data_IF_865951877290
#
_entry.id   IF_865951877290
#
_cell.length_a   1.000
_cell.length_b   1.000
_cell.length_c   1.000
_cell.angle_alpha   90.00
_cell.angle_beta   90.00
_cell.angle_gamma   90.00
#
_symmetry.space_group_name_H-M   'P 1'
#
loop_
_entity.id
_entity.type
_entity.pdbx_description
1 polymer ?
#
# COMPACT_ATOMS: atom_id res chain seq x y z
N UNK A 1 11.86 11.28 20.16
CA UNK A 1 13.30 10.15 19.71
C UNK A 1 13.06 10.26 18.11
N UNK A 2 14.21 10.42 16.86
CA UNK A 2 14.22 10.39 15.78
C UNK A 2 14.31 9.43 15.21
N UNK A 3 13.04 9.00 13.82
CA UNK A 3 13.30 7.65 13.42
C UNK A 3 13.61 7.27 11.86
N UNK A 4 14.14 6.34 11.60
CA UNK A 4 14.89 6.39 10.50
C UNK A 4 14.64 5.42 9.36
N UNK A 5 14.45 6.00 8.65
CA UNK A 5 13.56 5.07 6.95
C UNK A 5 14.53 5.25 6.10
N UNK A 6 14.13 3.67 5.42
CA UNK A 6 14.74 3.78 4.04
C UNK A 6 13.95 3.60 3.16
N UNK A 7 14.32 4.00 1.76
CA UNK A 7 13.30 3.31 0.90
C UNK A 7 13.99 2.88 -0.25
N UNK A 8 13.61 1.65 -0.79
CA UNK A 8 14.45 0.72 -1.35
C UNK A 8 14.14 1.42 -3.32
N UNK A 9 14.82 1.36 -3.95
CA UNK A 9 14.58 1.85 -5.12
C UNK A 9 14.63 0.39 -6.09
N UNK A 10 13.32 -0.45 -6.40
CA UNK A 10 13.25 -1.63 -6.97
C UNK A 10 13.98 -2.18 -7.98
N UNK A 11 14.41 -1.12 -8.87
CA UNK A 11 14.87 -1.38 -10.28
C UNK A 11 15.85 -1.61 -9.80
N UNK A 12 17.14 -1.77 -8.81
CA UNK A 12 18.83 -1.25 -8.54
C UNK A 12 19.05 -2.90 -8.40
N UNK A 13 18.70 -3.58 -7.43
CA UNK A 13 18.97 -5.47 -7.62
C UNK A 13 17.34 -6.03 -7.66
N UNK A 14 17.75 -7.26 -7.72
CA UNK A 14 17.07 -8.49 -7.62
C UNK A 14 16.16 -8.32 -6.35
N UNK A 15 14.69 -9.31 -6.45
CA UNK A 15 14.28 -8.97 -5.76
C UNK A 15 14.50 -9.46 -4.26
N UNK A 16 15.50 -10.49 -4.34
CA UNK A 16 16.12 -11.63 -2.76
C UNK A 16 16.77 -10.38 -2.33
N UNK A 17 17.33 -9.78 -2.88
CA UNK A 17 18.95 -8.97 -2.94
C UNK A 17 17.98 -7.74 -2.16
N UNK A 18 16.91 -6.91 -2.61
CA UNK A 18 16.27 -5.81 -2.04
C UNK A 18 15.28 -6.40 -0.12
N UNK A 19 15.22 -7.52 -0.49
CA UNK A 19 14.35 -8.12 0.95
C UNK A 19 16.09 -8.35 2.41
N UNK A 20 16.95 -9.07 0.83
CA UNK A 20 18.24 -8.86 2.27
C UNK A 20 18.53 -7.57 2.63
N UNK A 21 18.24 -6.60 1.90
CA UNK A 21 18.90 -4.92 2.20
C UNK A 21 17.94 -4.36 3.26
N UNK A 22 16.38 -5.12 3.19
CA UNK A 22 15.92 -4.65 4.05
C UNK A 22 16.27 -5.79 5.58
N UNK A 23 16.00 -6.61 6.09
CA UNK A 23 17.25 -6.94 6.74
C UNK A 23 18.19 -6.90 7.72
N UNK A 24 19.13 -5.92 6.56
CA UNK A 24 20.40 -5.21 6.74
C UNK A 24 20.41 -4.13 7.27
N UNK A 25 19.01 -3.73 6.98
CA UNK A 25 18.43 -1.97 7.18
C UNK A 25 17.91 -1.92 9.21
N UNK A 26 17.11 -3.42 9.19
CA UNK A 26 16.51 -3.43 10.58
C UNK A 26 17.63 -3.96 11.43
N UNK A 27 18.68 -4.64 11.31
CA UNK A 27 20.03 -4.48 11.96
C UNK A 27 20.80 -3.59 12.45
N UNK A 28 21.16 -2.50 11.31
CA UNK A 28 21.67 -1.32 11.38
C UNK A 28 20.85 -0.01 12.00
N UNK A 29 19.38 -0.64 12.81
CA UNK A 29 18.44 0.37 13.78
C UNK A 29 17.76 1.03 12.73
N UNK A 30 17.29 0.79 11.17
CA UNK A 30 16.11 1.59 10.95
C UNK A 30 14.96 1.04 11.18
N UNK A 31 13.83 2.11 11.33
CA UNK A 31 12.81 1.63 11.86
C UNK A 31 11.77 1.45 10.83
N UNK A 32 11.85 1.81 9.96
CA UNK A 32 10.61 1.62 8.27
C UNK A 32 11.55 1.17 6.99
N UNK A 33 11.18 0.26 6.36
CA UNK A 33 11.26 0.36 4.77
C UNK A 33 9.86 0.72 4.26
N UNK A 34 10.46 1.50 2.91
CA UNK A 34 9.47 1.47 1.54
C UNK A 34 9.76 1.29 0.79
N UNK A 35 8.97 0.46 -0.27
CA UNK A 35 8.92 -0.10 -1.60
C UNK A 35 7.71 1.07 -2.33
N UNK A 36 8.43 1.57 -3.15
CA UNK A 36 7.47 2.36 -4.31
C UNK A 36 6.04 1.57 -4.80
N UNK A 37 5.36 1.73 -4.98
CA UNK A 37 3.95 1.29 -5.95
C UNK A 37 4.02 1.64 -7.05
N UNK A 38 4.50 1.49 -8.01
CA UNK A 38 4.23 1.89 -9.32
C UNK A 38 4.09 0.98 -10.70
N UNK A 39 3.25 1.22 -11.68
CA UNK A 39 3.55 0.95 -12.97
C UNK A 39 4.59 0.32 -13.35
N UNK A 40 4.24 -1.18 -14.09
CA UNK A 40 5.30 -1.91 -14.63
C UNK A 40 7.22 -2.07 -13.44
N UNK A 41 6.82 -2.01 -12.75
CA UNK A 41 7.88 -1.96 -11.31
C UNK A 41 7.82 -3.17 -10.63
N UNK A 42 8.78 -3.63 -9.75
CA UNK A 42 8.61 -5.34 -8.72
C UNK A 42 7.91 -4.69 -7.74
N UNK A 43 6.25 -5.49 -7.61
CA UNK A 43 5.41 -5.14 -6.71
C UNK A 43 5.94 -4.91 -5.51
N UNK A 44 5.66 -4.06 -4.58
CA UNK A 44 5.65 -3.53 -3.06
C UNK A 44 5.05 -4.39 -2.26
N UNK A 45 4.05 -4.86 -2.66
CA UNK A 45 2.90 -6.11 -1.63
C UNK A 45 3.80 -7.21 -1.32
N UNK A 46 4.97 -7.63 -2.53
CA UNK A 46 4.80 -9.40 -2.72
C UNK A 46 6.38 -8.97 -1.93
N UNK A 47 7.21 -7.84 -2.15
CA UNK A 47 8.08 -7.51 -1.20
C UNK A 47 7.74 -7.24 -0.12
N UNK A 48 6.63 -6.35 0.25
CA UNK A 48 6.79 -6.40 1.63
C UNK A 48 6.54 -8.02 2.33
N UNK A 49 5.42 -8.30 2.11
CA UNK A 49 5.36 -9.65 2.34
C UNK A 49 6.62 -10.17 2.75
N UNK A 50 7.52 -10.27 1.62
CA UNK A 50 8.95 -11.12 2.09
C UNK A 50 9.67 -10.41 3.15
N UNK A 51 9.76 -9.14 3.68
CA UNK A 51 10.41 -8.95 4.30
C UNK A 51 9.68 -8.93 5.60
N UNK A 52 8.27 -9.00 5.76
CA UNK A 52 7.85 -8.69 6.80
C UNK A 52 8.04 -10.56 7.54
N UNK A 53 7.95 -11.77 6.68
CA UNK A 53 8.68 -12.63 7.11
C UNK A 53 9.84 -12.73 7.85
N UNK A 54 10.79 -12.21 7.13
CA UNK A 54 12.11 -11.98 7.57
C UNK A 54 13.57 -10.73 8.73
N UNK A 55 11.63 -10.19 9.21
CA UNK A 55 12.13 -8.88 10.17
C UNK A 55 10.84 -9.18 11.68
N UNK A 56 11.58 -8.09 12.39
CA UNK A 56 10.63 -8.52 13.61
C UNK A 56 10.19 -7.39 13.86
N UNK A 57 10.89 -6.38 13.99
CA UNK A 57 10.32 -4.86 14.28
C UNK A 57 10.08 -3.58 13.33
N UNK A 58 10.80 -4.28 11.90
CA UNK A 58 10.93 -3.07 11.19
C UNK A 58 8.92 -2.26 10.61
N UNK A 59 8.85 -1.48 10.48
CA UNK A 59 7.70 -0.75 9.63
C UNK A 59 7.68 -1.15 8.10
N UNK A 60 7.18 -1.79 7.64
CA UNK A 60 7.14 -2.03 5.72
C UNK A 60 5.72 -1.63 5.40
N UNK A 61 6.32 -0.58 4.39
CA UNK A 61 5.59 0.40 3.56
C UNK A 61 5.61 -0.15 2.06
N UNK A 62 4.42 0.89 1.83
CA UNK A 62 4.40 0.98 0.13
C UNK A 62 4.22 2.19 0.19
N UNK A 63 5.16 3.00 -0.75
CA UNK A 63 4.74 4.69 -0.97
C UNK A 63 3.92 4.97 -2.41
N UNK A 64 3.06 5.44 -2.55
CA UNK A 64 2.23 5.73 -3.82
C UNK A 64 1.78 5.04 -4.67
N UNK A 65 1.41 3.48 -3.37
CA UNK A 65 -0.14 3.29 -3.85
C UNK A 65 -1.18 4.01 -4.50
N UNK A 66 -1.02 3.78 -5.62
CA UNK A 66 -2.01 4.16 -6.39
C UNK A 66 -3.99 3.81 -6.77
N UNK A 67 -4.78 5.14 -6.88
CA UNK A 67 -6.29 3.85 -7.03
C UNK A 67 -6.88 3.97 -8.26
N UNK A 68 -5.79 4.33 -9.26
CA UNK A 68 -5.99 3.66 -10.96
C UNK A 68 -5.72 2.33 -11.00
N UNK A 69 -4.61 1.54 -10.43
CA UNK A 69 -4.17 0.43 -10.76
C UNK A 69 -4.62 -0.57 -10.31
N UNK A 70 -4.84 0.17 -8.92
CA UNK A 70 -5.59 -1.01 -7.59
C UNK A 70 -7.18 0.27 -7.38
N UNK A 71 -8.10 -1.14 -7.18
CA UNK A 71 -9.17 -0.43 -6.22
C UNK A 71 -9.13 -0.32 -5.33
N UNK A 72 -9.85 0.87 -4.48
CA UNK A 72 -9.60 0.51 -3.01
C UNK A 72 -9.99 -0.56 -1.91
N UNK A 73 -10.88 -1.32 -2.75
CA UNK A 73 -11.09 -3.06 -2.26
C UNK A 73 -9.67 -4.00 -1.89
N UNK A 74 -9.24 -3.20 -2.72
CA UNK A 74 -7.85 -4.46 -2.81
C UNK A 74 -6.80 -3.50 -2.37
N UNK A 75 -7.20 -2.43 -2.31
CA UNK A 75 -6.04 -1.99 -1.56
C UNK A 75 -5.90 -2.14 0.24
N UNK A 76 -7.01 -1.81 0.79
CA UNK A 76 -7.45 -2.37 1.87
C UNK A 76 -7.37 -4.05 2.33
N UNK A 77 -7.28 -4.68 1.32
CA UNK A 77 -6.83 -5.89 1.57
C UNK A 77 -5.97 -6.48 1.31
N UNK A 78 -5.16 -5.72 0.98
CA UNK A 78 -3.65 -6.07 0.89
C UNK A 78 -2.83 -5.48 2.23
N UNK A 79 -3.20 -3.97 2.60
CA UNK A 79 -2.82 -3.29 3.54
C UNK A 79 -2.94 -4.27 5.07
N UNK A 80 -4.44 -4.90 4.93
CA UNK A 80 -4.86 -5.64 6.09
C UNK A 80 -4.38 -6.95 6.10
N UNK A 81 -4.02 -7.50 5.15
CA UNK A 81 -3.27 -8.82 5.20
C UNK A 81 -1.69 -8.57 5.52
N UNK A 82 -1.41 -7.18 5.08
CA UNK A 82 -0.04 -7.51 5.16
C UNK A 82 0.35 -7.13 6.66
N UNK A 83 -0.75 -6.64 7.31
CA UNK A 83 -0.83 -5.81 8.77
C UNK A 83 -0.73 -7.31 9.75
N UNK A 84 -1.94 -8.51 9.42
CA UNK A 84 -1.82 -9.81 9.92
C UNK A 84 -0.55 -10.39 9.69
N UNK A 85 0.12 -10.36 8.95
CA UNK A 85 0.82 -10.81 8.32
C UNK A 85 2.30 -10.65 9.40
N UNK A 86 2.70 -9.18 9.27
CA UNK A 86 3.54 -8.60 9.81
C UNK A 86 3.51 -8.42 11.25
N UNK A 87 2.75 -8.79 12.05
CA UNK A 87 2.09 -8.71 13.76
C UNK A 87 1.91 -6.84 14.05
N UNK A 88 1.26 -6.09 12.84
CA UNK A 88 0.85 -4.86 13.17
C UNK A 88 1.89 -3.70 12.71
N UNK A 89 2.68 -4.20 11.91
CA UNK A 89 4.18 -3.41 10.99
C UNK A 89 3.84 -3.08 9.71
N UNK A 90 2.48 -2.98 9.36
CA UNK A 90 2.18 -2.29 7.56
C UNK A 90 1.70 -0.98 7.87
N UNK A 91 2.70 -0.47 6.85
CA UNK A 91 2.32 1.16 6.91
C UNK A 91 1.54 1.54 5.36
N UNK A 92 0.82 2.26 5.03
CA UNK A 92 0.49 2.58 3.36
C UNK A 92 0.48 4.02 3.59
N UNK A 93 1.53 4.21 2.00
CA UNK A 93 1.40 5.59 1.82
C UNK A 93 0.53 5.67 0.09
N UNK A 94 -0.52 6.20 0.22
CA UNK A 94 -1.21 6.11 -1.05
C UNK A 94 -0.81 7.55 -1.27
N UNK A 95 -0.99 7.86 -2.35
CA UNK A 95 -0.39 8.68 -3.62
C UNK A 95 -1.54 8.84 -4.98
N UNK A 96 -1.27 10.28 -5.82
CA UNK A 96 -1.26 10.33 -7.37
C UNK A 96 -0.47 9.28 -8.11
N UNK A 97 -1.09 8.76 -9.38
CA UNK A 97 -0.57 8.36 -10.27
C UNK A 97 -0.22 9.58 -11.15
N UNK A 98 1.21 9.30 -12.02
CA UNK A 98 1.47 10.42 -12.51
C UNK A 98 0.34 10.74 -13.68
N UNK A 99 0.01 11.66 -14.27
CA UNK A 99 -0.65 11.42 -15.54
C UNK A 99 -0.54 11.30 -16.71
N UNK A 100 0.84 11.10 -16.80
CA UNK A 100 1.19 10.25 -18.13
C UNK A 100 1.24 8.85 -17.95
N UNK A 101 1.55 8.51 -16.84
CA UNK A 101 1.66 6.88 -16.57
C UNK A 101 0.22 6.43 -16.90
N UNK A 102 -1.01 7.04 -16.15
CA UNK A 102 -2.60 7.28 -16.46
C UNK A 102 -2.60 7.24 -17.53
N UNK A 103 -2.15 7.59 -18.61
CA UNK A 103 -2.38 7.79 -20.11
C UNK A 103 -1.86 6.74 -20.58
N UNK A 104 -0.71 6.38 -20.49
CA UNK A 104 0.09 4.93 -20.85
C UNK A 104 -0.62 3.69 -21.11
N UNK A 105 -1.45 4.17 -19.75
CA UNK A 105 -2.55 2.35 -19.95
C UNK A 105 -3.60 2.93 -20.54
N UNK A 106 -3.69 4.16 -21.08
CA UNK A 106 -5.45 4.14 -21.44
C UNK A 106 -6.39 4.55 -20.64
N UNK A 107 -6.24 5.42 -19.74
CA UNK A 107 -7.26 5.67 -18.54
C UNK A 107 -7.40 7.34 -18.44
N UNK A 108 -8.20 8.15 -18.64
CA UNK A 108 -8.33 9.33 -18.03
C UNK A 108 -8.10 9.74 -16.84
N UNK A 109 -7.32 10.88 -16.66
CA UNK A 109 -6.87 11.03 -14.98
C UNK A 109 -7.78 11.36 -14.48
N UNK A 110 -9.25 12.04 -14.82
CA UNK A 110 -10.33 12.33 -13.60
C UNK A 110 -9.29 13.67 -12.86
N UNK A 111 -10.38 13.55 -11.77
CA UNK A 111 -9.55 14.04 -10.60
C UNK A 111 -8.95 13.84 -9.75
N UNK A 112 -7.66 13.70 -10.19
CA UNK A 112 -7.03 12.70 -9.36
C UNK A 112 -6.67 13.09 -8.05
N UNK A 113 -7.07 14.38 -7.05
CA UNK A 113 -7.37 14.80 -5.82
C UNK A 113 -8.38 14.11 -5.57
N UNK A 114 -9.31 14.35 -5.96
CA UNK A 114 -10.81 13.71 -5.63
C UNK A 114 -10.53 11.71 -5.18
N UNK A 115 -9.89 11.92 -6.48
CA UNK A 115 -9.93 9.94 -6.40
C UNK A 115 -8.85 9.48 -5.36
N UNK A 116 -7.88 10.53 -4.96
CA UNK A 116 -6.92 10.30 -3.81
C UNK A 116 -8.05 10.37 -2.51
N UNK A 117 -8.49 11.33 -2.37
CA UNK A 117 -9.24 11.43 -1.04
C UNK A 117 -10.50 10.19 -1.03
N UNK A 118 -10.96 10.01 -2.15
CA UNK A 118 -12.44 9.18 -2.47
C UNK A 118 -11.56 7.59 -1.99
N UNK A 119 -10.57 7.59 -2.61
CA UNK A 119 -10.23 6.06 -2.43
C UNK A 119 -8.95 6.05 -0.34
N UNK A 120 -8.85 7.11 0.30
CA UNK A 120 -8.50 7.03 1.36
C UNK A 120 -9.76 7.14 2.72
N UNK A 121 -11.20 7.60 2.35
CA UNK A 121 -12.16 7.39 2.70
C UNK A 121 -12.53 6.06 2.83
N UNK A 122 -13.09 5.46 1.64
CA UNK A 122 -13.47 4.12 1.30
C UNK A 122 -12.23 2.90 2.25
N UNK A 123 -11.15 2.76 1.67
CA UNK A 123 -9.84 2.28 2.45
C UNK A 123 -10.25 2.66 3.96
N UNK A 124 -10.22 3.64 4.60
CA UNK A 124 -10.47 3.64 6.23
C UNK A 124 -11.70 2.82 6.77
N UNK A 125 -12.99 3.34 6.05
CA UNK A 125 -14.26 2.77 6.23
C UNK A 125 -14.21 0.85 6.27
N UNK A 126 -13.60 -0.03 5.06
CA UNK A 126 -13.35 -1.30 5.29
C UNK A 126 -12.38 -1.65 6.29
N UNK A 127 -11.32 -1.09 6.85
CA UNK A 127 -9.97 -1.00 7.69
C UNK A 127 -10.85 -0.71 9.11
N UNK A 128 -11.93 -0.09 9.24
CA UNK A 128 -12.77 -0.25 10.56
C UNK A 128 -13.71 -1.34 10.27
N UNK A 129 -13.99 -2.03 9.20
CA UNK A 129 -14.85 -3.19 9.27
C UNK A 129 -16.19 -2.62 9.12
N UNK A 130 -16.72 -1.84 8.60
CA UNK A 130 -17.96 -1.08 7.99
C UNK A 130 -18.03 -1.75 6.99
N UNK A 131 -19.40 -1.74 6.83
CA UNK A 131 -19.97 -2.07 5.19
C UNK A 131 -20.39 -1.09 4.45
N UNK A 132 -19.44 -0.73 3.30
CA UNK A 132 -19.31 0.20 2.70
C UNK A 132 -20.27 0.27 1.36
N UNK A 133 -20.99 1.01 0.88
CA UNK A 133 -21.54 1.64 -0.32
C UNK A 133 -21.32 2.77 -0.19
N UNK A 134 -20.91 2.81 -1.85
CA UNK A 134 -19.56 4.64 -2.16
C UNK A 134 -20.60 5.44 -3.17
N UNK A 135 -21.26 6.71 -3.25
CA UNK A 135 -21.11 7.44 -4.23
C UNK A 135 -20.35 8.58 -4.16
N UNK A 136 -19.26 8.22 -4.81
CA UNK A 136 -18.71 9.39 -5.31
C UNK A 136 -18.16 10.21 -6.91
N UNK A 137 -17.62 10.48 -6.93
CA UNK A 137 -17.39 10.78 -8.58
C UNK A 137 -16.25 10.32 -9.32
N UNK A 138 -15.55 9.60 -8.06
CA UNK A 138 -14.51 8.76 -9.13
C UNK A 138 -14.87 7.48 -8.74
N UNK A 139 -15.42 7.08 -7.71
CA UNK A 139 -15.84 5.90 -7.11
C UNK A 139 -17.33 5.39 -6.68
N UNK A 140 -18.03 4.52 -7.38
CA UNK A 140 -19.55 4.52 -7.48
C UNK A 140 -19.61 2.89 -7.22
N UNK A 141 -19.89 2.14 -5.49
CA UNK A 141 -20.13 0.78 -5.44
C UNK A 141 -21.52 0.67 -5.02
N UNK A 142 -22.26 0.02 -5.91
CA UNK A 142 -24.11 0.69 -5.59
C UNK A 142 -24.09 -1.03 -4.60
N UNK A 143 -23.17 -1.59 -4.37
CA UNK A 143 -23.62 -2.81 -3.64
C UNK A 143 -23.22 -2.48 -2.10
N UNK A 144 -23.19 -3.19 -1.11
CA UNK A 144 -22.72 -3.25 0.01
C UNK A 144 -21.39 -4.09 0.50
N UNK A 145 -20.41 -3.15 0.14
CA UNK A 145 -18.76 -3.85 0.30
C UNK A 145 -18.19 -4.22 1.79
N UNK A 146 -17.59 -5.10 2.27
CA UNK A 146 -16.70 -4.99 2.93
C UNK A 146 -15.88 -6.24 3.34
N UNK A 147 -14.91 -6.06 3.75
CA UNK A 147 -13.73 -7.08 4.64
C UNK A 147 -14.56 -8.39 4.68
N UNK A 148 -14.22 -9.78 4.02
CA UNK A 148 -14.55 -10.74 4.51
C UNK A 148 -13.87 -11.60 5.53
N UNK A 149 -13.13 -10.41 6.29
CA UNK A 149 -12.50 -11.17 7.35
C UNK A 149 -12.15 -10.19 8.67
N UNK A 150 -11.88 -10.21 9.74
CA UNK A 150 -11.03 -8.64 10.48
C UNK A 150 -10.05 -8.37 10.54
N UNK A 151 -9.84 -7.02 9.66
CA UNK A 151 -8.45 -6.37 10.12
C UNK A 151 -8.06 -6.68 11.42
N UNK A 152 -6.62 -6.64 11.80
CA UNK A 152 -5.70 -6.74 13.15
C UNK A 152 -6.28 -5.17 13.78
N UNK A 153 -5.92 -4.31 12.75
CA UNK A 153 -5.73 -2.66 13.10
C UNK A 153 -7.17 -1.79 12.19
N UNK A 154 -7.64 -1.06 12.84
CA UNK A 154 -9.13 -0.27 12.40
C UNK A 154 -8.09 1.16 11.22
N UNK A 155 -7.05 1.26 11.66
CA UNK A 155 -6.30 2.50 11.35
C UNK A 155 -4.58 2.17 11.06
#
# INVERSE_FOLDING_TARGET
>A
MTTFSVRFLDHLAPARTLVDWAVLAEEKGFDACWFPHDTFRKHSWILGAAVAENTRRMIIGSVGTNPYTFDPSEIATYIATLDELSGGRAALGLGMHTGEMVEWLGMEPGNMITRTREAVEIVRALLRGDVVAYEGSEFQWTQQCYLRFTPRRAE
#
